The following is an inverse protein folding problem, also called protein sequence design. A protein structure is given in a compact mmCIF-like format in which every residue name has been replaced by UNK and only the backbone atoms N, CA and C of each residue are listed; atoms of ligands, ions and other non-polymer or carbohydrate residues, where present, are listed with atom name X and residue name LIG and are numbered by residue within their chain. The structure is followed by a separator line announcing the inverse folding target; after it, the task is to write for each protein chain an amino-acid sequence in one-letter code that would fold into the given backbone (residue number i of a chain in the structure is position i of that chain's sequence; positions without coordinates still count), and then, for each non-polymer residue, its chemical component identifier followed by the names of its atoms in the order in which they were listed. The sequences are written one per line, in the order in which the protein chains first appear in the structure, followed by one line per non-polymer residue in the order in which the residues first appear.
data_IF_547800734761
#
_entry.id   IF_547800734761
#
_cell.length_a   1.000
_cell.length_b   1.000
_cell.length_c   1.000
_cell.angle_alpha   90.00
_cell.angle_beta   90.00
_cell.angle_gamma   90.00
#
_symmetry.space_group_name_H-M   'P 1'
#
loop_
_entity.id
_entity.type
_entity.pdbx_description
1 polymer ?
#
# COMPACT_ATOMS: atom_id res chain seq x y z
N UNK A 1 26.58 2.41 1.71
CA UNK A 1 24.86 1.95 1.91
C UNK A 1 24.64 0.78 1.16
N UNK A 2 24.40 -0.14 1.96
CA UNK A 2 23.45 -1.77 1.89
C UNK A 2 22.64 -1.34 0.24
N UNK A 3 22.47 -2.36 -0.52
CA UNK A 3 21.67 -2.53 -1.66
C UNK A 3 20.01 -2.72 -0.73
N UNK A 4 19.15 -1.62 -1.71
CA UNK A 4 17.67 -2.06 -0.94
C UNK A 4 16.94 -3.28 -1.14
N UNK A 5 16.42 -4.12 -0.14
CA UNK A 5 15.77 -4.93 -0.92
C UNK A 5 14.14 -5.08 -1.88
N UNK A 6 14.05 -3.97 -1.42
CA UNK A 6 12.49 -3.39 -1.85
C UNK A 6 12.35 -1.84 -2.45
N UNK A 7 12.09 -1.39 -3.35
CA UNK A 7 11.73 -0.39 -4.03
C UNK A 7 10.18 -0.11 -4.56
N UNK A 8 9.99 1.20 -3.33
CA UNK A 8 8.87 1.66 -3.24
C UNK A 8 8.42 2.86 -3.93
N UNK A 9 7.70 3.02 -5.20
CA UNK A 9 7.36 4.38 -6.10
C UNK A 9 5.79 4.63 -5.63
N UNK A 10 5.56 6.03 -5.11
CA UNK A 10 4.61 6.15 -4.26
C UNK A 10 4.50 7.85 -4.18
N UNK A 11 3.82 8.65 -3.51
CA UNK A 11 3.57 9.58 -2.90
C UNK A 11 3.51 9.40 -1.01
N UNK A 12 4.15 10.73 -0.30
CA UNK A 12 3.98 10.97 0.70
C UNK A 12 3.33 12.46 0.78
N UNK A 13 2.08 11.88 2.36
CA UNK A 13 1.25 13.09 2.41
C UNK A 13 1.72 13.24 4.04
N UNK A 14 0.72 14.66 4.54
CA UNK A 14 0.47 15.13 5.91
C UNK A 14 -0.92 15.19 5.44
N UNK A 15 -1.26 14.17 6.79
CA UNK A 15 -2.83 14.24 7.21
C UNK A 15 -3.13 15.09 8.62
N UNK A 16 -4.32 16.11 8.11
CA UNK A 16 -4.67 16.88 9.03
C UNK A 16 -5.63 16.80 9.46
N UNK A 17 -5.82 15.77 10.32
CA UNK A 17 -7.22 15.42 10.80
C UNK A 17 -7.92 16.22 11.50
N UNK A 18 -9.74 16.91 11.80
CA UNK A 18 -10.26 17.17 12.56
C UNK A 18 -11.23 16.42 12.91
N UNK A 19 -11.09 16.36 14.36
CA UNK A 19 -12.47 15.77 14.91
C UNK A 19 -13.70 16.18 15.44
N UNK A 20 -14.82 16.22 14.76
CA UNK A 20 -15.74 17.24 14.99
C UNK A 20 -17.31 16.77 15.33
N UNK A 21 -18.43 17.34 16.04
CA UNK A 21 -19.43 16.10 15.99
C UNK A 21 -20.28 16.26 14.19
N UNK A 22 -20.13 16.73 13.71
CA UNK A 22 -20.29 16.15 11.95
C UNK A 22 -19.82 17.09 11.43
N UNK A 23 -19.46 17.20 10.04
CA UNK A 23 -18.59 17.75 9.33
C UNK A 23 -19.65 18.61 8.33
N UNK A 24 -19.02 20.27 8.29
CA UNK A 24 -19.81 21.08 7.98
C UNK A 24 -20.50 20.83 6.63
N UNK A 25 -21.49 21.53 6.62
CA UNK A 25 -22.74 22.08 5.35
C UNK A 25 -22.14 22.66 4.82
N UNK A 26 -22.65 22.77 3.48
CA UNK A 26 -22.51 24.53 2.61
C UNK A 26 -22.61 25.49 3.59
N UNK A 27 -21.55 26.38 3.52
CA UNK A 27 -21.90 27.65 4.86
C UNK A 27 -21.67 27.39 6.05
N UNK A 28 -21.67 26.45 6.43
CA UNK A 28 -21.76 26.04 7.75
C UNK A 28 -20.15 26.06 8.05
N UNK A 29 -19.77 26.75 9.30
CA UNK A 29 -18.68 26.36 10.53
C UNK A 29 -18.97 25.71 11.78
N UNK A 30 -18.16 24.81 11.62
CA UNK A 30 -18.20 23.78 12.82
C UNK A 30 -17.20 24.00 13.33
N UNK A 31 -16.98 23.85 14.81
CA UNK A 31 -15.68 24.10 15.63
C UNK A 31 -15.49 22.66 15.75
N UNK A 32 -14.67 21.94 15.85
CA UNK A 32 -13.52 20.83 15.67
C UNK A 32 -12.87 20.81 17.66
N UNK A 33 -13.52 19.48 18.29
CA UNK A 33 -13.13 19.37 19.44
C UNK A 33 -11.87 18.65 19.71
N UNK A 34 -11.10 17.62 18.40
CA UNK A 34 -10.11 17.60 18.56
C UNK A 34 -9.35 17.77 17.13
N UNK A 35 -7.89 18.00 17.39
CA UNK A 35 -6.73 17.72 16.19
C UNK A 35 -5.53 16.83 16.11
N UNK A 36 -5.26 16.13 15.16
CA UNK A 36 -4.28 15.44 14.69
C UNK A 36 -3.41 15.66 13.14
N UNK A 37 -1.94 15.58 13.48
CA UNK A 37 -1.49 15.63 11.99
C UNK A 37 -0.52 13.99 12.01
N UNK A 38 -0.41 13.62 11.17
CA UNK A 38 -0.02 12.32 11.03
C UNK A 38 0.81 12.35 9.49
N UNK A 39 1.27 11.53 9.58
CA UNK A 39 2.27 10.88 8.06
C UNK A 39 1.05 9.53 7.07
N UNK A 40 0.94 10.39 6.21
CA UNK A 40 -0.16 9.31 5.06
C UNK A 40 0.82 8.99 3.92
N UNK A 41 -0.08 9.37 2.62
CA UNK A 41 0.04 8.50 1.71
C UNK A 41 -0.02 7.04 1.40
N UNK A 42 0.27 6.00 0.05
CA UNK A 42 0.24 4.99 -0.11
C UNK A 42 1.57 4.63 0.44
N UNK A 43 1.46 4.81 -0.35
CA UNK A 43 3.78 4.96 -0.66
C UNK A 43 4.07 5.09 0.31
N UNK A 44 3.97 6.36 0.74
CA UNK A 44 5.19 6.06 2.76
C UNK A 44 4.29 5.32 3.24
N UNK A 45 3.13 4.95 3.21
CA UNK A 45 2.46 4.00 3.97
C UNK A 45 3.19 2.75 4.34
N UNK A 46 3.32 2.26 3.06
CA UNK A 46 3.69 1.11 2.30
C UNK A 46 4.84 0.48 2.76
N UNK A 47 5.87 1.51 1.84
CA UNK A 47 7.34 1.84 2.31
C UNK A 47 8.05 1.09 4.24
N UNK A 48 6.86 2.68 5.09
CA UNK A 48 6.91 2.61 6.34
C UNK A 48 7.01 1.26 6.85
N UNK A 49 5.59 0.33 6.39
CA UNK A 49 5.61 -0.96 6.95
C UNK A 49 6.39 -2.02 6.06
N UNK A 50 6.54 -1.66 5.17
CA UNK A 50 7.91 -2.40 5.22
C UNK A 50 9.59 -3.01 5.94
N UNK A 51 9.73 -1.68 6.18
CA UNK A 51 10.94 -0.75 6.84
C UNK A 51 10.68 -1.38 7.56
N UNK A 52 9.64 -1.55 9.06
CA UNK A 52 9.35 -1.76 10.09
C UNK A 52 9.25 -3.50 10.13
N UNK A 53 9.10 -4.06 9.24
CA UNK A 53 8.96 -5.65 9.27
C UNK A 53 10.04 -5.97 8.32
N UNK A 54 11.45 -5.40 8.47
CA UNK A 54 12.51 -5.49 8.56
C UNK A 54 13.39 -5.61 7.23
N UNK A 55 12.91 -4.54 6.32
CA UNK A 55 13.76 -5.22 4.72
C UNK A 55 14.16 -3.75 4.70
N UNK A 56 15.26 -3.26 3.73
CA UNK A 56 16.08 -2.16 3.15
C UNK A 56 15.43 -1.88 2.09
N UNK A 57 14.36 -0.42 2.40
CA UNK A 57 13.63 0.32 1.40
C UNK A 57 14.11 1.56 0.82
N UNK A 58 14.00 1.41 -0.55
CA UNK A 58 13.66 2.84 -1.18
C UNK A 58 12.83 3.24 -1.80
N UNK A 59 12.82 4.39 -1.07
CA UNK A 59 11.16 4.96 -1.77
C UNK A 59 11.91 6.50 -2.70
N UNK A 60 11.23 6.17 -3.67
CA UNK A 60 10.66 7.16 -5.10
C UNK A 60 9.80 7.91 -4.61
N UNK A 61 9.60 9.26 -4.53
CA UNK A 61 8.95 9.96 -4.12
C UNK A 61 9.20 11.57 -4.53
N UNK A 62 8.22 13.04 -4.35
CA UNK A 62 8.13 13.45 -4.14
C UNK A 62 7.89 14.78 -3.36
N UNK A 63 8.66 15.64 -2.83
CA UNK A 63 8.18 16.27 -1.63
C UNK A 63 8.56 18.08 -2.15
N UNK A 64 7.26 18.69 -1.42
CA UNK A 64 7.37 20.11 -1.44
C UNK A 64 8.67 20.96 -0.57
N UNK A 65 8.92 22.31 -0.98
CA UNK A 65 9.77 22.99 -0.65
C UNK A 65 9.00 23.80 0.72
N UNK A 66 8.53 23.29 1.61
CA UNK A 66 7.41 23.72 2.57
C UNK A 66 7.90 23.03 4.00
N UNK A 67 6.73 23.46 4.75
CA UNK A 67 7.19 22.54 6.63
C UNK A 67 6.32 21.17 6.28
N UNK A 68 5.71 20.66 5.58
CA UNK A 68 5.10 19.39 5.37
C UNK A 68 6.28 18.50 4.48
N UNK A 69 6.91 19.16 3.60
CA UNK A 69 8.23 18.76 3.04
C UNK A 69 9.20 17.96 3.66
N UNK A 70 9.79 18.87 4.94
CA UNK A 70 10.28 18.74 5.98
C UNK A 70 9.69 17.79 6.80
N UNK A 71 8.82 17.42 7.28
CA UNK A 71 8.16 16.67 8.19
C UNK A 71 8.11 15.36 7.61
N UNK A 72 7.70 14.85 5.99
CA UNK A 72 7.64 13.84 5.30
C UNK A 72 9.41 13.08 5.33
N UNK A 73 10.23 14.13 5.05
CA UNK A 73 11.78 13.96 4.68
C UNK A 73 11.82 13.45 6.75
N UNK A 74 11.40 14.11 7.47
CA UNK A 74 12.09 13.51 8.85
C UNK A 74 11.69 12.38 9.42
N UNK A 75 10.83 12.12 9.17
CA UNK A 75 9.36 11.24 9.66
C UNK A 75 10.16 9.64 8.96
N UNK A 76 10.27 9.72 7.37
CA UNK A 76 10.66 8.96 7.04
C UNK A 76 12.15 8.23 7.05
N UNK A 77 13.04 9.28 7.26
CA UNK A 77 14.62 9.13 8.00
C UNK A 77 14.34 8.35 8.98
N UNK A 78 13.77 8.96 9.63
CA UNK A 78 13.71 7.77 10.97
C UNK A 78 13.52 6.75 11.17
N UNK A 79 12.62 6.25 9.96
CA UNK A 79 12.09 5.12 10.00
C UNK A 79 13.32 4.06 9.15
N UNK A 80 14.53 4.79 8.83
CA UNK A 80 15.62 4.46 7.42
C UNK A 80 15.21 3.83 6.68
N UNK A 81 14.78 4.56 6.02
CA UNK A 81 14.29 4.67 4.32
C UNK A 81 15.52 5.26 3.67
N UNK A 82 15.99 4.56 2.60
CA UNK A 82 17.35 5.34 1.51
C UNK A 82 15.83 6.46 1.07
N UNK A 83 16.40 7.76 1.16
CA UNK A 83 15.46 8.74 0.78
C UNK A 83 16.52 9.19 -0.39
N UNK A 84 17.13 8.82 -1.13
CA UNK A 84 18.52 9.25 -2.50
C UNK A 84 17.12 9.89 -3.71
N UNK A 85 15.97 9.43 -3.57
CA UNK A 85 15.05 9.52 -4.77
C UNK A 85 13.63 9.83 -4.06
N UNK A 86 13.65 10.74 -2.69
CA UNK A 86 12.89 11.48 -1.90
C UNK A 86 13.16 13.00 -2.86
N UNK A 87 12.77 13.27 -4.18
CA UNK A 87 13.22 14.39 -4.05
C UNK A 87 12.47 15.57 -3.75
N UNK A 88 13.37 16.96 -3.31
CA UNK A 88 12.26 17.98 -2.82
C UNK A 88 11.99 18.55 -4.71
N UNK A 89 10.71 19.22 -4.75
CA UNK A 89 10.64 20.46 -5.71
C UNK A 89 10.41 21.91 -5.33
N UNK A 90 10.06 22.75 -5.60
CA UNK A 90 9.31 23.51 -5.54
C UNK A 90 7.92 23.73 -5.29
N UNK A 91 6.88 23.92 -4.48
CA UNK A 91 5.59 24.56 -3.97
C UNK A 91 5.50 23.05 -3.23
N UNK A 92 4.08 23.45 -2.55
CA UNK A 92 4.09 22.23 -1.87
C UNK A 92 3.94 20.85 -1.71
N UNK A 93 3.98 20.20 -0.96
CA UNK A 93 3.88 19.11 -0.37
C UNK A 93 2.24 18.27 -0.50
N UNK A 94 2.35 17.27 -0.87
CA UNK A 94 0.93 16.54 -0.50
C UNK A 94 0.32 16.47 0.43
N UNK A 95 -0.86 16.79 0.91
CA UNK A 95 -1.40 16.82 2.40
C UNK A 95 -3.28 15.61 1.79
N UNK A 96 -3.93 15.42 2.91
CA UNK A 96 -5.18 15.45 3.22
C UNK A 96 -6.07 15.91 4.53
N UNK A 97 -6.79 16.59 3.57
CA UNK A 97 -7.84 17.58 4.81
C UNK A 97 -8.61 15.94 5.21
N UNK A 98 -8.71 15.66 6.55
CA UNK A 98 -9.78 14.57 6.83
C UNK A 98 -10.84 15.51 7.72
N UNK A 99 -11.85 15.12 7.52
CA UNK A 99 -12.85 15.37 8.91
C UNK A 99 -13.37 14.46 9.45
N UNK A 100 -13.26 13.90 10.76
CA UNK A 100 -13.67 12.99 11.40
C UNK A 100 -14.91 12.76 12.49
N UNK A 101 -16.35 12.52 12.29
CA UNK A 101 -17.50 12.77 12.80
C UNK A 101 -17.29 11.81 14.15
N UNK A 102 -18.05 12.66 15.13
CA UNK A 102 -18.34 11.48 16.21
C UNK A 102 -19.09 10.48 15.86
N UNK A 103 -19.77 10.31 14.74
CA UNK A 103 -20.54 8.95 14.22
C UNK A 103 -19.41 7.83 13.87
N UNK A 104 -18.14 8.31 13.62
CA UNK A 104 -17.00 7.71 13.14
C UNK A 104 -17.46 7.76 11.18
N UNK A 105 -18.02 8.66 10.74
CA UNK A 105 -18.10 9.09 9.49
C UNK A 105 -16.58 9.58 9.27
N UNK A 106 -16.09 9.79 7.92
CA UNK A 106 -14.70 10.30 7.62
C UNK A 106 -15.11 10.83 5.97
N UNK A 107 -14.86 12.24 6.38
CA UNK A 107 -14.59 12.67 4.28
C UNK A 107 -13.30 13.22 4.63
N UNK A 108 -12.48 12.76 3.28
CA UNK A 108 -11.27 13.05 2.68
C UNK A 108 -11.40 14.03 1.64
N UNK A 109 -10.47 15.10 1.55
CA UNK A 109 -9.80 15.93 0.47
C UNK A 109 -8.46 15.48 0.26
N UNK A 110 -7.83 15.48 -0.90
CA UNK A 110 -6.51 15.11 -1.18
C UNK A 110 -6.20 16.43 -1.78
N UNK A 111 -4.95 16.79 -1.72
CA UNK A 111 -3.85 17.32 -2.51
C UNK A 111 -2.73 16.73 -2.69
N UNK A 112 -2.30 16.01 -4.60
CA UNK A 112 -1.58 15.58 -4.62
C UNK A 112 0.08 15.97 -4.36
N UNK A 113 -0.48 17.37 -4.90
CA UNK A 113 0.97 18.44 -4.48
C UNK A 113 2.44 18.43 -5.28
N UNK A 114 3.43 18.36 -4.77
CA UNK A 114 4.87 17.71 -5.29
C UNK A 114 4.55 16.22 -5.90
N UNK A 115 3.75 15.69 -5.24
CA UNK A 115 3.70 13.79 -5.86
C UNK A 115 3.16 14.00 -7.18
N UNK A 116 2.25 15.13 -7.35
CA UNK A 116 2.01 15.79 -9.39
C UNK A 116 3.10 15.96 -9.94
N UNK A 117 4.03 16.01 -9.65
CA UNK A 117 5.34 16.28 -10.28
C UNK A 117 6.55 15.32 -11.28
N UNK A 118 5.83 14.13 -10.24
CA UNK A 118 6.83 12.67 -10.71
C UNK A 118 6.21 13.00 -12.46
N UNK A 119 7.54 12.64 -13.07
CA UNK A 119 7.43 11.83 -14.26
C UNK A 119 7.62 10.56 -14.70
N UNK A 120 7.08 10.05 -15.82
CA UNK A 120 7.32 8.62 -15.89
C UNK A 120 8.77 8.24 -16.43
N UNK A 121 9.31 9.29 -17.07
CA UNK A 121 11.24 9.10 -17.29
C UNK A 121 11.83 9.02 -15.94
N UNK A 122 11.30 10.06 -15.36
CA UNK A 122 12.25 10.29 -13.56
C UNK A 122 11.45 8.88 -12.71
N UNK A 123 10.59 8.51 -12.71
CA UNK A 123 9.91 7.00 -12.35
C UNK A 123 11.23 6.16 -12.66
N UNK A 124 11.49 5.86 -14.25
CA UNK A 124 12.08 5.03 -14.37
C UNK A 124 13.76 4.82 -14.47
N UNK A 125 14.22 5.99 -14.46
CA UNK A 125 15.41 6.26 -14.38
C UNK A 125 16.01 5.93 -12.74
N UNK A 126 14.84 6.26 -12.05
CA UNK A 126 14.92 5.91 -10.32
C UNK A 126 15.30 4.78 -10.36
N UNK A 127 13.99 4.00 -10.90
CA UNK A 127 13.87 2.38 -10.73
C UNK A 127 15.26 1.52 -11.40
N UNK A 128 15.76 2.22 -12.31
CA UNK A 128 17.09 1.47 -12.71
C UNK A 128 18.15 1.86 -12.64
N UNK A 129 18.15 3.36 -11.83
CA UNK A 129 19.47 2.89 -10.41
C UNK A 129 19.85 2.17 -9.23
N UNK A 130 18.59 1.37 -9.38
CA UNK A 130 17.99 0.43 -7.72
C UNK A 130 18.08 -0.83 -8.55
N UNK A 131 18.26 -1.23 -9.47
CA UNK A 131 18.54 -2.28 -10.25
C UNK A 131 19.32 -3.56 -9.39
N UNK A 132 19.88 -3.24 -8.43
CA UNK A 132 20.09 -4.26 -7.29
C UNK A 132 19.08 -4.78 -6.36
N UNK A 133 17.97 -4.10 -6.43
CA UNK A 133 16.45 -4.55 -5.53
C UNK A 133 15.78 -5.92 -5.97
N UNK A 134 15.18 -6.61 -5.30
CA UNK A 134 14.26 -7.68 -5.46
C UNK A 134 12.97 -7.17 -5.77
N UNK A 135 12.53 -6.52 -5.30
CA UNK A 135 10.82 -6.09 -5.40
C UNK A 135 10.61 -4.67 -5.34
N UNK A 136 9.72 -4.37 -6.28
CA UNK A 136 9.17 -3.18 -6.95
C UNK A 136 7.74 -3.34 -6.20
N UNK A 137 7.38 -2.20 -5.23
CA UNK A 137 5.75 -1.51 -5.14
C UNK A 137 5.69 -0.21 -5.85
N UNK A 138 4.53 -0.33 -5.94
CA UNK A 138 3.25 0.44 -6.35
C UNK A 138 1.64 0.81 -5.94
N UNK A 139 1.24 1.80 -6.07
CA UNK A 139 -0.11 1.85 -5.69
C UNK A 139 -0.58 3.04 -7.03
N UNK A 140 -2.19 3.72 -6.91
CA UNK A 140 -2.41 4.15 -7.69
C UNK A 140 -2.99 6.07 -7.02
N UNK A 141 -2.03 6.19 -6.12
CA UNK A 141 -1.64 7.94 -5.75
C UNK A 141 -0.57 8.22 -6.54
N UNK A 142 -0.43 8.30 -7.65
CA UNK A 142 0.17 8.58 -8.66
C UNK A 142 -0.47 8.39 -9.77
N UNK A 143 0.05 8.99 -10.87
CA UNK A 143 -0.44 8.52 -12.46
C UNK A 143 -0.22 7.17 -12.52
N UNK A 144 -0.99 6.60 -13.23
CA UNK A 144 -0.80 4.86 -13.64
C UNK A 144 -0.04 4.64 -15.03
N UNK A 145 0.27 5.90 -15.92
CA UNK A 145 1.26 6.29 -16.86
C UNK A 145 3.01 6.48 -15.79
N UNK A 146 2.71 6.90 -14.60
CA UNK A 146 4.12 6.37 -14.01
C UNK A 146 4.33 5.71 -13.33
N UNK A 147 3.60 4.71 -12.86
CA UNK A 147 3.46 3.23 -12.56
C UNK A 147 3.67 2.22 -13.48
N UNK A 148 3.28 2.63 -14.36
CA UNK A 148 3.75 1.86 -16.06
C UNK A 148 5.18 1.98 -16.22
N UNK A 149 5.66 2.96 -16.02
CA UNK A 149 7.10 2.94 -16.54
C UNK A 149 8.19 2.46 -15.38
N UNK A 150 7.77 2.66 -13.94
CA UNK A 150 8.03 2.19 -12.96
C UNK A 150 8.41 0.69 -13.20
N UNK A 151 7.00 -0.08 -13.17
CA UNK A 151 6.87 -1.31 -13.55
C UNK A 151 7.34 -2.43 -14.82
N UNK A 152 7.60 -1.40 -15.86
CA UNK A 152 8.56 -1.69 -16.86
C UNK A 152 10.18 -1.88 -16.42
N UNK A 153 10.63 -0.40 -15.85
CA UNK A 153 11.74 -0.56 -15.45
C UNK A 153 12.21 -1.58 -14.43
N UNK A 154 11.18 -2.23 -13.87
CA UNK A 154 11.60 -2.77 -12.31
C UNK A 154 11.71 -4.46 -13.26
N UNK A 155 10.79 -4.61 -14.69
CA UNK A 155 10.77 -5.09 -15.18
C UNK A 155 12.22 -6.03 -16.16
N UNK A 156 12.51 -4.90 -16.46
CA UNK A 156 14.11 -4.91 -17.39
C UNK A 156 14.98 -5.08 -16.54
N UNK A 157 15.24 -5.13 -15.45
CA UNK A 157 16.27 -5.09 -14.35
C UNK A 157 15.77 -6.42 -13.15
N UNK A 158 14.42 -7.25 -14.02
CA UNK A 158 14.34 -8.54 -13.07
C UNK A 158 13.90 -8.54 -11.25
N UNK A 159 13.15 -7.11 -11.05
CA UNK A 159 12.46 -7.37 -10.15
C UNK A 159 11.24 -7.67 -9.99
N UNK A 160 10.42 -8.51 -8.88
CA UNK A 160 9.40 -8.72 -8.90
C UNK A 160 8.87 -7.80 -8.52
N UNK A 161 7.05 -7.66 -9.44
CA UNK A 161 6.74 -6.36 -9.51
C UNK A 161 5.12 -6.67 -8.88
N UNK A 162 4.61 -5.94 -7.92
CA UNK A 162 3.70 -5.90 -6.74
C UNK A 162 2.76 -4.14 -7.41
N UNK A 163 1.79 -4.50 -7.30
CA UNK A 163 0.83 -3.89 -7.35
C UNK A 163 -0.24 -3.49 -6.53
N UNK A 164 -0.52 -2.54 -5.96
CA UNK A 164 -1.68 -2.09 -5.03
C UNK A 164 -2.24 -1.48 -5.71
N UNK A 165 -3.95 -2.14 -6.46
CA UNK A 165 -4.42 -1.08 -7.19
C UNK A 165 -5.64 -0.09 -6.49
N UNK A 166 -5.00 0.69 -5.51
CA UNK A 166 -5.81 1.01 -4.05
C UNK A 166 -5.30 2.67 -4.87
N UNK A 167 -5.61 3.89 -4.98
CA UNK A 167 -7.78 3.83 -4.55
C UNK A 167 -7.89 3.26 -6.55
N UNK A 168 -9.22 2.28 -6.45
CA UNK A 168 -9.46 2.26 -7.70
C UNK A 168 -9.26 3.13 -8.89
N UNK A 169 -8.92 2.69 -9.64
CA UNK A 169 -9.12 3.20 -10.92
C UNK A 169 -9.15 2.23 -11.97
N UNK A 170 -9.65 2.62 -13.22
CA UNK A 170 -9.75 1.91 -14.42
C UNK A 170 -8.27 1.47 -15.19
N UNK A 171 -8.07 0.19 -15.15
CA UNK A 171 -6.49 0.21 -16.01
C UNK A 171 -5.86 0.33 -16.78
N UNK A 172 -5.31 1.29 -17.34
CA UNK A 172 -4.30 1.49 -18.55
C UNK A 172 -4.12 0.08 -18.91
N UNK A 173 -3.83 0.52 -20.59
CA UNK A 173 -3.37 -0.63 -21.09
C UNK A 173 -1.98 -1.30 -20.97
N UNK A 174 -1.72 -2.15 -20.52
CA UNK A 174 -0.14 -2.70 -20.12
C UNK A 174 0.07 -2.94 -18.57
N UNK A 175 -1.04 -2.44 -17.68
CA UNK A 175 -0.42 -2.85 -16.39
C UNK A 175 -0.58 -3.59 -16.19
N UNK A 176 -1.30 -4.82 -16.49
CA UNK A 176 -1.50 -6.29 -16.16
C UNK A 176 -0.31 -7.09 -16.77
N UNK A 177 0.27 -6.97 -17.79
CA UNK A 177 1.29 -7.81 -18.60
C UNK A 177 2.79 -7.12 -17.76
N UNK A 178 2.89 -6.26 -16.61
CA UNK A 178 3.90 -5.51 -16.10
C UNK A 178 3.77 -5.77 -14.61
N UNK A 179 2.87 -7.04 -14.52
CA UNK A 179 3.06 -6.64 -12.52
C UNK A 179 3.25 -8.70 -13.00
N UNK A 180 3.74 -8.89 -11.84
CA UNK A 180 3.73 -10.44 -11.34
C UNK A 180 2.88 -10.48 -9.71
N UNK A 181 2.31 -9.39 -8.87
CA UNK A 181 0.97 -10.06 -8.09
C UNK A 181 0.56 -8.70 -7.77
N UNK A 182 -0.46 -8.75 -8.34
CA UNK A 182 -1.30 -7.80 -8.01
C UNK A 182 -2.32 -7.91 -6.49
N UNK A 183 -2.33 -7.05 -5.86
CA UNK A 183 -3.22 -6.83 -4.18
C UNK A 183 -4.28 -5.84 -4.77
N UNK A 184 -5.31 -6.06 -4.37
CA UNK A 184 -6.69 -5.58 -4.25
C UNK A 184 -7.58 -5.98 -3.20
N UNK A 185 -8.72 -5.63 -2.55
CA UNK A 185 -9.82 -5.46 -1.62
C UNK A 185 -10.85 -5.74 -2.81
N UNK A 186 -11.88 -6.28 -2.09
CA UNK A 186 -13.36 -6.75 -2.77
C UNK A 186 -13.88 -6.06 -3.59
N UNK A 187 -14.39 -4.78 -3.50
CA UNK A 187 -14.48 -3.52 -4.71
C UNK A 187 -12.92 -3.33 -5.67
N UNK A 188 -11.89 -2.93 -5.43
CA UNK A 188 -11.40 -2.80 -6.07
C UNK A 188 -11.29 -4.35 -7.35
N UNK A 189 -11.16 -5.35 -6.56
CA UNK A 189 -10.99 -6.20 -7.72
C UNK A 189 -12.60 -6.46 -8.36
N UNK A 190 -13.86 -6.60 -7.63
CA UNK A 190 -14.51 -6.54 -8.37
C UNK A 190 -14.76 -5.88 -9.41
N UNK A 191 -14.08 -4.20 -9.57
CA UNK A 191 -14.43 -3.32 -10.85
C UNK A 191 -13.13 -3.87 -11.37
N UNK A 192 -11.99 -4.13 -11.20
CA UNK A 192 -11.07 -4.78 -12.25
C UNK A 192 -11.60 -5.94 -13.40
N UNK A 193 -12.41 -7.02 -12.24
CA UNK A 193 -12.61 -8.24 -13.04
C UNK A 193 -14.11 -7.39 -14.16
N UNK A 194 -14.59 -6.79 -13.43
CA UNK A 194 -15.36 -6.36 -14.60
C UNK A 194 -14.93 -5.06 -15.78
N UNK A 195 -13.67 -4.70 -15.78
CA UNK A 195 -12.95 -4.22 -17.01
C UNK A 195 -12.66 -5.58 -17.98
N UNK A 196 -12.44 -6.60 -16.88
CA UNK A 196 -12.20 -7.90 -17.89
C UNK A 196 -13.27 -8.58 -18.34
N UNK A 197 -14.45 -8.38 -18.33
CA UNK A 197 -16.01 -8.69 -18.73
C UNK A 197 -15.90 -10.17 -17.68
N UNK A 198 -15.74 -9.84 -16.53
CA UNK A 198 -15.61 -11.28 -16.07
C UNK A 198 -17.04 -11.00 -14.54
N UNK A 199 -17.98 -11.16 -14.53
CA UNK A 199 -18.91 -10.96 -14.06
C UNK A 199 -18.84 -11.47 -12.28
N UNK A 200 -18.07 -11.45 -11.37
CA UNK A 200 -18.01 -11.73 -10.46
C UNK A 200 -18.01 -11.16 -8.87
N UNK A 201 -18.49 -11.86 -8.57
CA UNK A 201 -19.10 -11.35 -6.54
C UNK A 201 -18.04 -11.37 -6.20
N UNK A 202 -17.26 -10.82 -4.95
CA UNK A 202 -16.02 -10.54 -4.42
C UNK A 202 -16.36 -10.92 -3.20
N UNK A 203 -18.19 -10.38 -2.66
CA UNK A 203 -17.82 -10.98 -2.00
C UNK A 203 -19.05 -12.05 -1.26
N UNK A 204 -17.96 -13.55 -1.04
CA UNK A 204 -18.63 -14.51 -1.46
C UNK A 204 -17.49 -15.33 0.10
N UNK A 205 -17.59 -16.71 0.01
CA UNK A 205 -17.77 -16.82 1.25
C UNK A 205 -15.47 -17.66 0.64
N UNK A 206 -14.85 -17.38 1.79
CA UNK A 206 -12.99 -17.67 1.50
C UNK A 206 -13.22 -19.33 0.67
N UNK A 207 -13.84 -19.80 0.98
CA UNK A 207 -14.29 -21.63 0.04
C UNK A 207 -14.82 -21.19 -1.76
N UNK A 208 -15.94 -20.17 -1.86
CA UNK A 208 -16.18 -19.76 -3.17
C UNK A 208 -14.70 -19.09 -4.10
N UNK A 209 -14.04 -17.87 -3.08
CA UNK A 209 -13.10 -17.16 -3.73
C UNK A 209 -11.75 -18.35 -4.08
N UNK A 210 -11.52 -19.41 -3.25
CA UNK A 210 -10.26 -20.22 -3.25
C UNK A 210 -10.78 -20.74 -4.92
N UNK A 211 -12.06 -21.16 -4.87
CA UNK A 211 -12.59 -21.77 -6.10
C UNK A 211 -12.69 -20.94 -7.10
N UNK A 212 -12.50 -19.29 -7.32
CA UNK A 212 -12.79 -18.94 -8.31
C UNK A 212 -11.71 -17.95 -9.09
N UNK A 213 -10.72 -17.93 -7.78
CA UNK A 213 -9.22 -16.63 -8.32
C UNK A 213 -8.44 -17.61 -8.99
N UNK A 214 -8.39 -18.76 -9.83
CA UNK A 214 -7.50 -19.46 -10.76
C UNK A 214 -8.25 -18.74 -11.63
N UNK A 215 -9.46 -18.38 -11.72
CA UNK A 215 -9.75 -18.27 -13.32
C UNK A 215 -9.22 -16.85 -13.82
N UNK A 216 -9.45 -15.90 -12.40
CA UNK A 216 -9.09 -14.34 -12.60
C UNK A 216 -7.77 -14.26 -12.59
N UNK A 217 -6.87 -15.18 -12.22
CA UNK A 217 -5.72 -14.99 -12.26
C UNK A 217 -5.23 -15.53 -13.49
N UNK A 218 -5.82 -16.32 -14.17
CA UNK A 218 -5.51 -16.84 -15.66
C UNK A 218 -5.88 -15.32 -16.47
N UNK A 219 -7.39 -14.44 -16.28
CA UNK A 219 -7.44 -13.69 -17.14
C UNK A 219 -6.43 -12.49 -17.24
N UNK A 220 -6.25 -12.46 -15.73
CA UNK A 220 -5.32 -10.69 -15.88
C UNK A 220 -3.70 -11.14 -16.18
N UNK A 221 -3.40 -12.58 -15.81
CA UNK A 221 -1.84 -12.91 -16.34
C UNK A 221 -1.33 -12.95 -15.37
N UNK A 222 -1.27 -12.89 -13.98
CA UNK A 222 -0.75 -12.21 -12.89
C UNK A 222 -0.87 -13.07 -11.51
N UNK A 223 -0.35 -13.31 -10.74
CA UNK A 223 -0.69 -13.85 -9.26
C UNK A 223 -1.41 -13.01 -8.18
N UNK A 224 -2.78 -13.42 -7.80
CA UNK A 224 -3.57 -12.35 -7.23
C UNK A 224 -3.39 -12.62 -5.40
N UNK A 225 -3.32 -11.35 -5.10
CA UNK A 225 -4.26 -11.56 -3.83
C UNK A 225 -4.97 -10.26 -3.46
N UNK A 226 -6.16 -11.02 -3.18
CA UNK A 226 -7.72 -10.14 -2.29
C UNK A 226 -8.01 -10.02 -0.80
N UNK A 227 -8.01 -8.97 -0.63
CA UNK A 227 -7.67 -8.86 0.75
C UNK A 227 -9.62 -8.37 1.21
N UNK A 228 -10.11 -9.01 2.43
CA UNK A 228 -11.17 -9.48 2.60
C UNK A 228 -11.50 -8.51 3.81
N UNK A 229 -11.34 -7.75 4.34
CA UNK A 229 -11.01 -7.16 6.00
C UNK A 229 -11.16 -7.45 7.12
N UNK A 230 -11.68 -7.85 7.91
CA UNK A 230 -11.89 -8.92 9.27
C UNK A 230 -11.78 -10.23 8.59
N UNK A 231 -12.36 -10.68 7.30
CA UNK A 231 -12.22 -12.36 7.16
C UNK A 231 -10.85 -12.96 6.98
N UNK A 232 -9.98 -11.49 6.71
CA UNK A 232 -8.41 -11.97 6.04
C UNK A 232 -8.15 -11.87 4.52
N UNK A 233 -7.49 -13.09 4.24
CA UNK A 233 -7.35 -12.84 2.57
C UNK A 233 -6.75 -13.50 1.91
N UNK A 234 -7.86 -13.90 0.49
CA UNK A 234 -7.30 -15.18 -0.38
C UNK A 234 -6.15 -14.60 -1.23
N UNK A 235 -4.88 -15.48 -1.45
CA UNK A 235 -4.08 -15.72 -2.50
C UNK A 235 -4.02 -16.99 -3.74
N UNK A 236 -3.83 -16.46 -4.38
CA UNK A 236 -3.43 -17.22 -5.68
C UNK A 236 -2.08 -17.57 -6.66
N UNK A 237 -1.39 -18.41 -6.76
CA UNK A 237 -0.26 -18.28 -7.72
C UNK A 237 -0.10 -19.76 -8.31
N UNK A 238 -0.40 -19.86 -9.15
CA UNK A 238 -0.95 -20.61 -10.49
C UNK A 238 -0.17 -22.05 -10.27
N UNK A 239 1.48 -22.35 -9.75
CA UNK A 239 2.40 -23.27 -9.09
C UNK A 239 1.91 -24.25 -8.06
N UNK A 240 1.31 -23.12 -6.85
CA UNK A 240 0.60 -23.67 -5.64
C UNK A 240 -0.58 -23.74 -5.59
N UNK A 241 -1.47 -22.91 -5.87
CA UNK A 241 -2.85 -22.65 -6.18
C UNK A 241 -3.31 -22.11 -5.30
N UNK A 242 -4.79 -21.87 -4.63
CA UNK A 242 -5.44 -20.77 -3.38
C UNK A 242 -5.09 -21.07 -2.20
N UNK A 243 -4.92 -20.52 -1.40
CA UNK A 243 -4.86 -20.13 -0.07
C UNK A 243 -5.50 -18.95 0.76
N UNK A 244 -6.43 -19.44 2.14
CA UNK A 244 -7.04 -19.05 2.49
C UNK A 244 -5.78 -18.14 3.76
N UNK A 245 -5.81 -17.16 4.14
CA UNK A 245 -5.40 -16.33 5.07
C UNK A 245 -6.63 -16.06 6.10
N UNK A 246 -6.50 -16.81 7.54
CA UNK A 246 -7.58 -16.26 8.08
C UNK A 246 -7.13 -15.24 9.29
N UNK A 247 -7.96 -14.37 9.28
CA UNK A 247 -7.77 -13.17 10.08
C UNK A 247 -7.81 -13.47 11.75
N UNK A 248 -6.69 -12.94 12.38
CA UNK A 248 -7.16 -13.04 13.62
C UNK A 248 -8.55 -12.04 14.43
N UNK A 249 -8.68 -12.95 15.22
CA UNK A 249 -10.28 -12.04 15.72
C UNK A 249 -9.55 -10.91 16.78
N UNK A 250 -9.94 -9.30 16.22
CA UNK A 250 -9.06 -8.13 17.13
C UNK A 250 -10.55 -7.35 17.25
N UNK A 251 -10.37 -6.63 18.44
CA UNK A 251 -11.20 -5.17 18.44
C UNK A 251 -10.70 -4.28 17.61
N UNK A 252 -11.10 -3.86 16.55
CA UNK A 252 -10.64 -3.11 15.94
C UNK A 252 -10.83 -1.70 16.51
N UNK A 253 -9.92 -0.48 16.24
CA UNK A 253 -10.10 1.11 16.93
C UNK A 253 -10.17 1.43 15.70
N UNK A 254 -9.66 1.56 14.58
CA UNK A 254 -9.22 2.50 13.69
C UNK A 254 -8.49 1.43 12.78
N UNK A 255 -9.28 1.24 11.02
CA UNK A 255 -8.58 0.81 9.92
C UNK A 255 -8.01 1.52 8.98
N UNK A 256 -7.58 3.06 9.05
CA UNK A 256 -7.03 3.44 8.19
C UNK A 256 -5.47 2.81 7.93
N UNK A 257 -5.29 3.19 6.75
CA UNK A 257 -3.53 2.36 6.46
C UNK A 257 -3.72 0.37 6.74
N UNK A 258 -4.38 0.08 6.93
CA UNK A 258 -4.29 -1.44 7.19
C UNK A 258 -3.96 -2.58 5.87
N UNK A 259 -4.87 -1.66 4.79
CA UNK A 259 -4.20 -2.37 3.66
C UNK A 259 -2.83 -1.88 2.95
N UNK A 260 -2.34 -0.95 3.64
CA UNK A 260 -0.80 -0.71 3.33
C UNK A 260 -0.07 -1.67 4.18
N UNK A 261 -0.77 -1.36 5.41
CA UNK A 261 0.73 -2.23 6.32
C UNK A 261 0.55 -3.52 5.96
N UNK A 262 -0.62 -4.55 5.31
CA UNK A 262 -1.17 -5.58 4.84
C UNK A 262 0.54 -5.79 3.42
N UNK A 263 0.37 -5.08 2.34
CA UNK A 263 1.55 -4.50 1.16
C UNK A 263 2.58 -4.66 1.86
N UNK A 264 2.92 -3.95 2.70
CA UNK A 264 4.69 -3.49 3.24
C UNK A 264 5.03 -4.79 3.78
N UNK A 265 4.46 -5.76 4.58
CA UNK A 265 4.46 -6.51 5.23
C UNK A 265 4.47 -8.16 4.59
N UNK A 266 3.32 -8.20 3.56
CA UNK A 266 3.48 -9.35 2.29
C UNK A 266 5.00 -9.11 1.83
N UNK A 267 4.90 -8.22 1.15
CA UNK A 267 6.52 -8.01 0.24
C UNK A 267 7.46 -8.26 1.23
N UNK A 268 7.63 -7.16 2.30
CA UNK A 268 8.81 -7.72 3.48
C UNK A 268 8.75 -9.30 3.26
N UNK A 269 8.10 -9.88 3.52
CA UNK A 269 8.63 -11.14 4.31
C UNK A 269 8.85 -12.36 2.85
N UNK A 270 8.17 -11.77 1.64
CA UNK A 270 8.70 -12.69 0.98
C UNK A 270 10.18 -12.34 0.50
N UNK A 271 10.83 -10.74 0.32
CA UNK A 271 11.88 -10.50 0.62
C UNK A 271 13.09 -11.43 1.16
N UNK A 272 12.57 -11.57 2.44
CA UNK A 272 13.51 -12.45 3.57
C UNK A 272 13.10 -13.84 2.69
N UNK A 273 12.68 -14.02 2.00
CA UNK A 273 12.48 -15.43 1.33
C UNK A 273 11.68 -16.64 2.16
N UNK A 274 10.55 -16.10 2.49
CA UNK A 274 9.43 -16.77 2.99
C UNK A 274 8.54 -17.16 1.85
N UNK A 275 7.74 -18.27 1.75
CA UNK A 275 6.94 -18.64 0.81
C UNK A 275 6.13 -17.63 0.49
N UNK A 276 4.99 -17.19 -0.61
CA UNK A 276 4.03 -16.26 -0.48
C UNK A 276 2.61 -16.79 0.63
N UNK A 277 2.40 -17.88 0.90
CA UNK A 277 1.25 -18.39 1.81
C UNK A 277 1.69 -17.56 2.82
N UNK A 278 2.48 -18.02 3.09
CA UNK A 278 3.18 -17.70 4.58
C UNK A 278 3.43 -16.69 4.94
N UNK A 279 3.96 -15.71 3.71
CA UNK A 279 3.75 -14.30 4.04
C UNK A 279 2.72 -13.84 4.31
N UNK A 280 1.28 -14.44 2.93
CA UNK A 280 -0.06 -13.50 3.23
C UNK A 280 -0.16 -13.77 4.82
N UNK A 281 -0.04 -15.16 5.40
CA UNK A 281 -0.30 -15.06 6.82
C UNK A 281 0.06 -14.17 7.57
N UNK A 282 1.38 -13.84 7.64
CA UNK A 282 2.34 -13.20 8.32
C UNK A 282 1.83 -11.68 7.95
N UNK A 283 1.23 -11.54 7.11
CA UNK A 283 0.69 -9.54 6.12
C UNK A 283 -0.60 -10.25 7.14
N UNK A 284 -1.67 -10.60 6.85
CA UNK A 284 -2.78 -10.67 7.47
C UNK A 284 -3.08 -10.65 9.19
N UNK A 285 -1.89 -11.03 9.78
CA UNK A 285 -1.77 -10.92 11.14
C UNK A 285 -1.51 -9.56 11.88
N UNK A 286 0.21 -8.85 10.50
CA UNK A 286 0.15 -7.78 10.86
C UNK A 286 -0.59 -6.34 11.02
N UNK A 287 -1.35 -6.72 10.02
CA UNK A 287 -2.50 -5.62 9.43
C UNK A 287 -3.79 -5.65 10.42
N UNK A 288 -3.63 -7.48 10.95
CA UNK A 288 -5.40 -7.34 12.10
C UNK A 288 -4.41 -6.80 13.71
N UNK A 289 -3.25 -6.48 13.55
CA UNK A 289 -2.47 -5.64 14.67
C UNK A 289 -2.42 -4.34 14.68
N UNK A 290 -2.58 -3.47 13.43
CA UNK A 290 -2.29 -2.34 13.47
C UNK A 290 -3.87 -1.75 13.32
N UNK A 291 -4.96 -2.30 13.43
CA UNK A 291 -6.26 -1.73 13.71
C UNK A 291 -6.39 -1.74 15.02
N UNK A 292 -6.07 -2.53 15.99
CA UNK A 292 -6.22 -1.82 17.21
C UNK A 292 -5.41 -1.15 17.59
N UNK A 293 -4.29 0.10 16.82
CA UNK A 293 -4.45 1.57 17.41
C UNK A 293 -4.96 2.75 16.35
N UNK A 294 -4.82 3.74 16.71
CA UNK A 294 -5.68 4.79 15.52
C UNK A 294 -4.52 5.45 14.70
N UNK A 295 -4.58 5.65 13.72
CA UNK A 295 -4.02 6.37 12.52
C UNK A 295 -3.19 4.87 11.70
N UNK A 296 -2.68 5.53 10.43
CA UNK A 296 -2.42 4.47 9.53
C UNK A 296 -0.59 4.34 10.07
N UNK A 297 0.61 5.01 9.84
CA UNK A 297 1.89 4.58 9.72
C UNK A 297 1.82 4.60 11.56
N UNK A 298 1.50 5.51 12.31
CA UNK A 298 1.33 4.96 13.70
C UNK A 298 0.63 3.94 14.33
N UNK A 299 0.37 3.56 13.91
CA UNK A 299 -0.55 2.32 14.08
C UNK A 299 0.22 0.99 14.04
N UNK A 300 0.96 1.00 12.91
CA UNK A 300 2.21 -0.03 12.74
C UNK A 300 2.91 -1.00 13.36
N UNK A 301 2.99 -2.03 13.48
CA UNK A 301 3.67 -2.86 14.44
C UNK A 301 5.05 -2.44 14.03
N UNK A 302 5.52 -2.27 15.26
CA UNK A 302 6.98 -1.68 15.12
C UNK A 302 8.25 -2.91 14.51
N UNK A 303 9.70 -2.14 14.49
CA UNK A 303 10.76 -3.52 13.84
C UNK A 303 10.64 -4.13 14.91
N UNK A 304 10.66 -4.25 15.88
CA UNK A 304 10.65 -5.06 17.19
C UNK A 304 9.94 -6.49 17.58
N UNK A 305 8.93 -6.05 16.51
CA UNK A 305 7.52 -6.91 16.58
C UNK A 305 7.63 -7.96 15.35
N UNK A 306 8.46 -7.28 14.41
CA UNK A 306 8.76 -8.04 13.45
C UNK A 306 8.36 -9.86 13.15
N UNK A 307 9.90 -9.89 14.20
CA UNK A 307 10.38 -11.56 14.16
C UNK A 307 9.11 -12.46 15.07
N UNK A 308 7.88 -11.93 15.36
CA UNK A 308 6.93 -12.64 15.77
C UNK A 308 5.87 -12.93 14.09
N UNK A 309 5.42 -11.61 13.28
CA UNK A 309 5.33 -12.30 12.12
C UNK A 309 5.85 -13.14 11.37
N UNK A 310 7.63 -13.13 11.23
CA UNK A 310 8.14 -13.74 10.86
C UNK A 310 7.96 -15.67 11.06
N UNK A 311 7.82 -15.10 11.71
CA UNK A 311 7.90 -16.82 13.03
C UNK A 311 6.57 -17.70 12.41
N UNK A 312 5.29 -16.57 12.04
CA UNK A 312 4.09 -17.07 11.63
C UNK A 312 3.80 -17.29 10.26
N UNK A 313 5.12 -16.71 9.41
CA UNK A 313 5.50 -16.82 8.03
C UNK A 313 5.99 -18.08 7.93
N UNK A 314 6.43 -18.82 8.76
CA UNK A 314 7.72 -19.95 8.84
C UNK A 314 6.65 -20.98 9.04
N UNK A 315 5.63 -20.92 9.35
CA UNK A 315 4.73 -22.18 9.80
C UNK A 315 3.81 -22.81 8.48
N UNK A 316 3.84 -22.14 7.20
CA UNK A 316 3.51 -22.25 6.24
C UNK A 316 4.27 -22.28 5.07
#
# INVERSE_FOLDING_TARGET
MSTPDIVVLGNANVDLTTYMEHAPAEGETVIGHDFSIGMGGKGANQAVAAARAGSEVAFIARRGDDSFGDMIHSALSAEGLHLEHLVQVPGPSGNATIYVEDSGANRIAVFLGASATITAAGASDAVASLSGARYFVSQFEVKQEIVLAGLQAAGDHGMIRVLNTAPYAPLIPGITANIDWLIANEVEMEGILAEAGIDATVDASPAELESSIPEWSAALGCNLVVTLGSKGAVGFAPEDGAFFAEAPSVSAVDTVGAGDCFVGYFVSLMSHGHHWQGALQGAVSAASESVQKPGAQSSYPSRTDAEKFRAVASQN
#
